data_IF_026010565395
#
_entry.id   IF_026010565395
#
_cell.length_a   1.000
_cell.length_b   1.000
_cell.length_c   1.000
_cell.angle_alpha   90.00
_cell.angle_beta   90.00
_cell.angle_gamma   90.00
#
_symmetry.space_group_name_H-M   'P 1'
#
loop_
_entity.id
_entity.type
_entity.pdbx_description
1 polymer ?
#
# COMPACT_ATOMS: atom_id res chain seq x y z
N UNK A 1 6.03 -25.37 23.49
CA UNK A 1 6.61 -24.62 22.73
C UNK A 1 6.02 -22.99 23.10
N UNK A 2 6.30 -22.00 23.59
CA UNK A 2 5.20 -20.78 24.15
C UNK A 2 5.19 -19.60 22.88
N UNK A 3 5.80 -19.73 21.92
CA UNK A 3 5.59 -18.99 20.78
C UNK A 3 4.97 -19.66 19.47
N UNK A 4 3.49 -18.64 18.99
CA UNK A 4 2.75 -19.54 17.68
C UNK A 4 3.86 -19.44 16.65
N UNK A 5 3.44 -20.81 15.74
CA UNK A 5 4.17 -21.00 14.51
C UNK A 5 4.25 -19.99 13.50
N UNK A 6 5.05 -19.48 12.92
CA UNK A 6 5.56 -18.17 12.63
C UNK A 6 5.13 -18.40 11.30
N UNK A 7 5.17 -19.92 11.00
CA UNK A 7 5.03 -20.02 9.10
C UNK A 7 3.42 -20.49 8.95
N UNK A 8 3.19 -19.67 9.10
CA UNK A 8 1.30 -19.38 9.00
C UNK A 8 0.90 -18.37 8.11
N UNK A 9 -0.13 -17.84 7.43
CA UNK A 9 -0.82 -17.20 6.86
C UNK A 9 -0.70 -15.81 7.78
N UNK A 10 -1.35 -15.98 8.83
CA UNK A 10 -1.01 -14.59 10.11
C UNK A 10 0.64 -14.25 9.50
N UNK A 11 1.24 -14.79 10.03
CA UNK A 11 2.62 -14.75 9.90
C UNK A 11 3.49 -13.37 8.40
N UNK A 12 2.60 -14.83 7.33
CA UNK A 12 2.96 -13.85 6.12
C UNK A 12 2.18 -12.27 5.71
N UNK A 13 1.03 -12.34 6.42
CA UNK A 13 0.46 -10.85 6.12
C UNK A 13 1.04 -9.38 6.99
N UNK A 14 1.57 -10.30 8.35
CA UNK A 14 2.23 -9.24 9.27
C UNK A 14 3.50 -9.00 8.41
N UNK A 15 4.81 -10.20 8.27
CA UNK A 15 5.74 -9.49 7.71
C UNK A 15 5.18 -8.54 6.61
N UNK A 16 4.54 -9.20 5.16
CA UNK A 16 4.33 -8.25 4.08
C UNK A 16 3.75 -7.01 4.30
N UNK A 17 2.46 -6.74 5.35
CA UNK A 17 2.35 -5.66 5.47
C UNK A 17 3.71 -4.74 6.48
N UNK A 18 4.49 -5.58 7.15
CA UNK A 18 5.63 -4.30 7.52
C UNK A 18 6.34 -4.04 6.33
N UNK A 19 6.67 -4.82 5.73
CA UNK A 19 7.65 -4.81 4.50
C UNK A 19 7.06 -3.82 3.36
N UNK A 20 6.04 -3.93 3.20
CA UNK A 20 5.35 -3.15 2.04
C UNK A 20 4.46 -1.63 2.64
N UNK A 21 4.26 -1.74 3.86
CA UNK A 21 3.63 -0.16 4.01
C UNK A 21 4.33 1.11 3.94
N UNK A 22 5.65 1.38 3.41
CA UNK A 22 6.23 2.01 2.98
C UNK A 22 5.50 3.12 1.80
N UNK A 23 5.10 1.66 0.88
CA UNK A 23 4.31 2.17 -0.47
C UNK A 23 3.55 3.04 -0.24
N UNK A 24 2.71 2.40 0.80
CA UNK A 24 0.99 3.10 0.67
C UNK A 24 1.49 4.28 1.40
N UNK A 25 1.99 4.41 2.23
CA UNK A 25 2.45 5.73 3.56
C UNK A 25 2.92 6.57 2.54
N UNK A 26 3.97 6.59 1.71
CA UNK A 26 4.91 7.35 0.69
C UNK A 26 3.43 8.54 0.18
N UNK A 27 3.49 7.47 -0.72
CA UNK A 27 1.92 8.17 -1.37
C UNK A 27 0.88 8.60 -0.82
N UNK A 28 0.63 8.46 0.43
CA UNK A 28 -0.50 8.78 1.11
C UNK A 28 -0.20 10.33 1.75
N UNK A 29 1.03 10.41 2.68
CA UNK A 29 1.82 11.57 2.89
C UNK A 29 2.32 12.47 1.87
N UNK A 30 2.33 12.31 0.61
CA UNK A 30 2.65 13.38 -0.23
C UNK A 30 1.32 13.85 -1.11
N UNK A 31 0.14 13.34 -0.96
CA UNK A 31 -1.13 13.64 -1.31
C UNK A 31 -1.69 14.28 -0.27
N UNK A 32 -1.87 13.93 1.06
CA UNK A 32 -2.08 14.80 2.01
C UNK A 32 -1.12 16.35 2.32
N UNK A 33 0.10 16.53 1.61
CA UNK A 33 0.91 17.45 2.12
C UNK A 33 0.81 18.09 0.93
N UNK A 34 -0.24 17.81 -0.15
CA UNK A 34 -0.66 18.76 -1.52
C UNK A 34 -1.93 19.19 -0.99
N UNK A 35 -2.69 19.46 -0.19
CA UNK A 35 -3.73 19.52 0.36
C UNK A 35 -3.50 21.01 0.56
N UNK A 36 -4.10 22.14 -0.30
CA UNK A 36 -4.20 23.73 -0.06
C UNK A 36 -4.73 24.08 1.62
N UNK A 37 -4.31 24.85 1.82
CA UNK A 37 -4.85 25.15 3.48
C UNK A 37 -6.66 26.10 3.61
N UNK A 38 -6.33 26.84 2.54
CA UNK A 38 -7.79 27.20 2.24
C UNK A 38 -9.22 25.83 2.51
N UNK A 39 -9.07 24.60 2.47
CA UNK A 39 -9.47 23.80 2.47
C UNK A 39 -9.80 23.48 3.93
N UNK A 40 -9.13 23.70 4.81
CA UNK A 40 -9.11 23.10 6.31
C UNK A 40 -9.71 24.54 6.88
N UNK A 41 -9.57 25.54 6.24
CA UNK A 41 -10.35 26.60 6.86
C UNK A 41 -11.74 26.81 5.90
N UNK A 42 -11.95 25.93 5.36
CA UNK A 42 -14.06 25.89 4.82
C UNK A 42 -14.05 24.85 5.91
N UNK A 43 -13.22 23.67 5.94
CA UNK A 43 -14.18 23.08 7.13
C UNK A 43 -14.05 23.67 8.45
N UNK A 44 -13.13 24.43 9.01
CA UNK A 44 -13.68 25.14 10.55
C UNK A 44 -14.59 26.41 10.68
N UNK A 45 -15.36 26.58 9.55
CA UNK A 45 -16.68 27.25 9.08
C UNK A 45 -18.00 26.17 8.98
N UNK A 46 -17.81 25.00 9.06
CA UNK A 46 -18.90 24.33 8.81
C UNK A 46 -18.88 22.76 10.25
N UNK A 47 -17.91 23.45 11.06
CA UNK A 47 -17.80 22.38 12.01
C UNK A 47 -17.92 20.76 11.81
N UNK A 48 -17.07 20.76 11.28
CA UNK A 48 -16.51 19.10 10.25
C UNK A 48 -15.60 18.88 10.75
N UNK A 49 -15.57 17.32 10.61
CA UNK A 49 -13.94 16.92 10.86
C UNK A 49 -13.32 17.10 9.51
N UNK A 50 -12.23 17.74 9.05
CA UNK A 50 -12.05 18.34 7.82
C UNK A 50 -10.76 16.97 7.46
N UNK A 51 -10.82 16.24 8.09
CA UNK A 51 -9.90 15.02 8.16
C UNK A 51 -10.69 14.02 7.42
N UNK A 52 -11.79 13.50 7.60
CA UNK A 52 -13.10 12.53 7.02
C UNK A 52 -13.83 13.48 6.02
N UNK A 53 -14.00 14.33 6.17
CA UNK A 53 -14.82 15.06 4.69
C UNK A 53 -14.12 15.38 3.50
N UNK A 54 -12.53 16.11 3.91
CA UNK A 54 -11.93 16.81 2.86
C UNK A 54 -10.86 15.60 2.64
N UNK A 55 -9.89 16.12 3.76
CA UNK A 55 -8.41 14.81 3.54
C UNK A 55 -8.51 13.43 3.16
N UNK A 56 -9.21 12.97 3.52
CA UNK A 56 -9.11 11.69 3.02
C UNK A 56 -9.74 11.55 1.66
N UNK A 57 -10.81 12.06 1.15
CA UNK A 57 -11.38 11.70 -0.13
C UNK A 57 -10.22 12.38 -1.22
N UNK A 58 -9.93 13.56 -0.75
CA UNK A 58 -9.19 14.11 -1.80
C UNK A 58 -7.81 13.04 -1.75
N UNK A 59 -7.36 12.21 -0.78
CA UNK A 59 -6.27 11.47 -0.92
C UNK A 59 -6.79 10.04 -1.59
N UNK A 60 -7.79 9.54 -1.31
CA UNK A 60 -7.92 8.76 -1.80
C UNK A 60 -7.39 7.68 -3.43
N UNK A 61 -7.13 8.38 -3.99
CA UNK A 61 -6.39 8.40 -5.57
C UNK A 61 -4.76 7.49 -5.09
N UNK A 62 -4.72 8.32 -4.07
CA UNK A 62 -3.26 8.14 -4.00
C UNK A 62 -3.20 6.86 -2.97
N UNK A 63 -3.96 6.70 -2.09
CA UNK A 63 -4.14 5.43 -0.97
C UNK A 63 -4.46 4.28 -2.29
N UNK A 64 -5.71 4.22 -3.32
CA UNK A 64 -5.78 3.25 -4.04
C UNK A 64 -4.25 2.79 -5.29
N UNK A 65 -3.87 3.91 -5.17
CA UNK A 65 -2.43 3.47 -6.30
C UNK A 65 -1.58 2.91 -5.15
N UNK A 66 -1.27 3.68 -3.73
CA UNK A 66 -0.50 2.53 -2.98
C UNK A 66 -0.56 1.49 -2.74
N UNK A 67 -1.91 1.11 -2.73
CA UNK A 67 -3.08 -0.27 -2.50
C UNK A 67 -2.41 -1.15 -3.87
N UNK A 68 -2.48 -0.49 -4.69
CA UNK A 68 -2.36 -1.07 -6.59
C UNK A 68 -0.98 -1.71 -6.44
N UNK A 69 -0.21 -0.89 -6.42
CA UNK A 69 1.55 -1.07 -6.27
C UNK A 69 1.92 -2.74 -4.98
N UNK A 70 1.52 -2.45 -4.08
CA UNK A 70 1.04 -3.38 -2.70
C UNK A 70 1.47 -4.73 -3.40
N UNK A 71 -0.38 -4.26 -3.97
CA UNK A 71 -1.06 -5.84 -4.45
C UNK A 71 -0.58 -6.15 -5.86
N UNK A 72 0.67 -5.25 -6.60
CA UNK A 72 1.17 -6.60 -7.75
C UNK A 72 2.45 -6.60 -6.95
N UNK A 73 3.39 -6.38 -6.02
CA UNK A 73 4.50 -6.70 -5.18
C UNK A 73 3.99 -8.32 -4.72
N UNK A 74 2.61 -8.29 -3.69
CA UNK A 74 2.41 -9.44 -3.31
C UNK A 74 2.20 -10.50 -4.16
N UNK A 75 1.61 -10.17 -5.03
CA UNK A 75 0.95 -11.32 -6.54
C UNK A 75 2.38 -11.55 -7.61
N UNK A 76 3.92 -11.31 -7.20
CA UNK A 76 5.16 -11.04 -7.71
C UNK A 76 5.66 -12.21 -6.80
N UNK A 77 5.62 -11.98 -5.70
CA UNK A 77 6.48 -12.32 -4.51
C UNK A 77 6.20 -13.60 -4.12
N UNK A 78 7.52 -14.28 -4.89
CA UNK A 78 7.97 -16.10 -4.88
C UNK A 78 8.52 -16.38 -3.41
N UNK A 79 9.53 -16.05 -2.88
CA UNK A 79 10.66 -16.29 -1.54
C UNK A 79 9.66 -16.07 -0.27
N UNK A 80 8.75 -14.84 -0.14
CA UNK A 80 8.03 -14.86 1.00
C UNK A 80 7.15 -16.00 0.90
N UNK A 81 6.71 -16.88 0.21
CA UNK A 81 5.41 -17.03 0.23
C UNK A 81 5.98 -18.40 -0.11
N UNK A 82 6.95 -18.80 -0.32
CA UNK A 82 7.49 -20.57 -0.47
C UNK A 82 8.05 -20.80 0.85
N UNK A 83 8.82 -19.36 1.37
CA UNK A 83 9.31 -19.38 2.93
C UNK A 83 8.06 -20.28 4.12
N UNK A 84 7.03 -19.25 3.92
CA UNK A 84 5.36 -19.57 4.79
C UNK A 84 4.53 -20.48 4.23
N UNK A 85 5.23 -21.22 3.36
CA UNK A 85 4.35 -22.81 2.51
C UNK A 85 3.26 -22.51 2.13
N UNK A 86 2.85 -21.10 1.57
CA UNK A 86 1.63 -20.54 1.17
C UNK A 86 1.18 -21.13 -0.23
N UNK A 87 -0.27 -21.75 -0.53
CA UNK A 87 0.06 -21.81 -2.06
C UNK A 87 -0.59 -20.56 -2.68
N UNK A 88 0.15 -20.05 -3.31
CA UNK A 88 0.25 -18.78 -3.97
C UNK A 88 -0.04 -19.36 -5.88
N UNK A 89 -0.74 -18.36 -6.21
CA UNK A 89 -0.60 -18.14 -7.63
C UNK A 89 0.97 -18.80 -9.01
N UNK A 90 1.22 -17.58 -8.02
CA UNK A 90 3.12 -17.63 -8.35
C UNK A 90 3.64 -19.08 -8.27
N UNK A 91 3.47 -19.93 -6.84
CA UNK A 91 3.98 -20.55 -6.29
C UNK A 91 3.56 -22.27 -6.85
N UNK A 92 1.95 -21.92 -7.71
CA UNK A 92 1.29 -22.64 -8.17
C UNK A 92 2.17 -22.87 -9.82
N UNK A 93 2.07 -21.86 -10.25
CA UNK A 93 3.21 -21.55 -11.63
C UNK A 93 4.28 -22.85 -11.32
N UNK A 94 5.10 -22.35 -10.70
CA UNK A 94 5.98 -22.97 -10.48
C UNK A 94 6.01 -24.56 -10.48
N UNK A 95 4.93 -25.03 -9.47
CA UNK A 95 5.30 -26.26 -8.86
C UNK A 95 4.31 -26.99 -9.99
N UNK A 96 3.30 -26.68 -10.82
CA UNK A 96 3.17 -27.12 -12.34
C UNK A 96 3.73 -27.36 -13.66
N UNK A 97 4.70 -26.24 -13.12
CA UNK A 97 5.84 -26.24 -14.73
C UNK A 97 6.68 -27.86 -14.08
N UNK A 98 7.56 -27.15 -13.18
CA UNK A 98 8.90 -28.29 -12.22
C UNK A 98 7.83 -29.88 -11.63
N UNK A 99 7.09 -29.60 -10.93
CA UNK A 99 6.46 -30.79 -10.32
C UNK A 99 5.57 -31.75 -10.80
N UNK A 100 4.92 -31.32 -11.69
CA UNK A 100 4.13 -32.08 -12.80
C UNK A 100 4.48 -32.04 -14.41
N UNK A 101 5.33 -31.34 -14.46
CA UNK A 101 6.22 -31.36 -16.50
C UNK A 101 5.16 -30.98 -17.20
N UNK A 102 4.17 -29.88 -16.65
CA UNK A 102 3.21 -29.42 -17.50
C UNK A 102 3.07 -27.85 -17.88
N UNK A 103 3.69 -27.52 -18.53
CA UNK A 103 4.54 -26.38 -19.02
C UNK A 103 2.53 -25.39 -19.77
N UNK A 104 1.96 -26.28 -20.66
CA UNK A 104 0.91 -25.55 -20.92
C UNK A 104 -0.55 -25.30 -20.15
N UNK A 105 -0.59 -26.19 -18.57
CA UNK A 105 -1.02 -25.89 -17.79
C UNK A 105 -0.15 -24.72 -16.66
N UNK A 106 0.89 -24.75 -16.40
CA UNK A 106 1.44 -24.06 -16.09
C UNK A 106 1.42 -22.23 -17.02
N UNK A 107 1.37 -22.29 -18.16
CA UNK A 107 1.22 -21.21 -18.92
C UNK A 107 -0.31 -20.32 -19.20
N UNK A 108 -1.29 -21.67 -18.98
CA UNK A 108 -3.32 -20.78 -18.53
C UNK A 108 -2.55 -20.10 -17.21
N UNK A 109 -2.48 -20.50 -16.43
CA UNK A 109 -2.24 -19.97 -14.84
C UNK A 109 -1.45 -18.61 -14.84
N UNK A 110 -0.53 -18.60 -15.69
CA UNK A 110 0.44 -17.36 -15.61
C UNK A 110 -0.53 -16.44 -16.86
N UNK A 111 -0.98 -16.79 -17.39
CA UNK A 111 -2.15 -15.76 -18.41
C UNK A 111 -3.06 -15.15 -17.53
N UNK A 112 -3.49 -15.64 -16.47
CA UNK A 112 -4.39 -15.16 -15.46
C UNK A 112 -3.84 -14.38 -14.41
N UNK A 113 -2.84 -15.10 -14.19
CA UNK A 113 -1.85 -14.21 -13.30
C UNK A 113 -1.28 -12.58 -13.91
N UNK A 114 -1.21 -12.58 -14.89
CA UNK A 114 -0.75 -11.25 -15.93
C UNK A 114 -1.99 -10.80 -15.96
N UNK A 115 -2.90 -11.15 -16.84
CA UNK A 115 -4.30 -10.46 -16.80
C UNK A 115 -4.57 -9.59 -15.06
N UNK A 116 -4.58 -10.26 -14.01
CA UNK A 116 -4.56 -9.50 -13.02
C UNK A 116 -3.81 -8.71 -12.76
N UNK A 117 -2.64 -8.65 -12.85
CA UNK A 117 -1.73 -7.50 -12.69
C UNK A 117 -1.64 -6.25 -13.74
N UNK A 118 -2.35 -6.39 -15.04
CA UNK A 118 -2.43 -5.85 -15.96
C UNK A 118 -3.78 -4.78 -15.24
N UNK A 119 -4.97 -5.75 -14.47
CA UNK A 119 -6.23 -5.21 -14.04
C UNK A 119 -5.73 -4.15 -13.09
N UNK A 120 -4.55 -4.51 -11.87
CA UNK A 120 -4.14 -3.53 -11.02
C UNK A 120 -3.63 -2.36 -11.52
N UNK A 121 -2.12 -2.87 -12.62
CA UNK A 121 -1.70 -1.36 -12.90
C UNK A 121 -2.73 -0.44 -14.01
N UNK A 122 -3.88 -0.84 -14.47
CA UNK A 122 -4.79 0.02 -15.23
C UNK A 122 -5.57 0.49 -13.87
N UNK A 123 -5.93 0.27 -12.75
CA UNK A 123 -6.52 0.58 -11.96
C UNK A 123 -5.62 1.64 -10.77
N UNK A 124 -4.08 1.50 -11.13
CA UNK A 124 -3.11 2.38 -10.25
C UNK A 124 -3.51 3.76 -11.72
N UNK A 125 -3.52 3.36 -13.17
CA UNK A 125 -3.07 4.52 -14.02
C UNK A 125 -4.63 5.14 -13.83
N UNK A 126 -5.91 4.95 -14.06
CA UNK A 126 -6.55 5.29 -13.91
C UNK A 126 -7.02 6.12 -12.40
N UNK A 127 -6.54 5.78 -11.19
CA UNK A 127 -5.97 6.52 -10.37
C UNK A 127 -5.50 8.08 -10.18
N UNK A 128 -4.28 7.49 -10.42
CA UNK A 128 -3.29 9.00 -11.02
C UNK A 128 -3.85 9.99 -12.19
N UNK A 129 -4.58 9.43 -13.26
CA UNK A 129 -5.43 10.41 -14.34
C UNK A 129 -5.76 11.56 -13.72
N UNK A 130 -6.80 11.14 -12.98
CA UNK A 130 -7.75 11.87 -11.54
C UNK A 130 -6.66 13.35 -11.25
N UNK A 131 -5.90 12.97 -10.84
CA UNK A 131 -4.54 13.78 -9.86
C UNK A 131 -4.24 15.46 -11.38
N UNK A 132 -4.48 14.99 -12.37
CA UNK A 132 -3.95 16.00 -13.22
C UNK A 132 -4.93 17.00 -12.95
N UNK A 133 -6.18 17.57 -12.69
CA UNK A 133 -6.90 18.13 -13.09
C UNK A 133 -6.94 19.43 -11.35
N UNK A 134 -6.02 19.22 -10.68
CA UNK A 134 -6.40 20.17 -10.05
C UNK A 134 -4.70 20.91 -9.70
N UNK A 135 -4.19 21.10 -10.92
CA UNK A 135 -2.49 21.75 -10.29
C UNK A 135 -2.96 23.17 -11.65
N UNK A 136 -3.58 23.80 -10.75
CA UNK A 136 -4.13 25.55 -11.11
C UNK A 136 -3.71 26.28 -9.47
N UNK A 137 -2.34 26.55 -9.63
CA UNK A 137 -1.99 27.77 -8.46
C UNK A 137 -2.01 27.48 -7.08
N UNK A 138 -0.93 26.44 -6.37
CA UNK A 138 -0.79 26.63 -5.55
C UNK A 138 0.12 27.02 -5.01
N UNK A 139 -0.03 28.28 -4.21
CA UNK A 139 0.56 29.12 -3.52
C UNK A 139 1.33 27.99 -2.53
N UNK A 140 2.51 27.58 -2.60
CA UNK A 140 2.73 26.63 -1.02
C UNK A 140 2.93 27.61 -0.07
N UNK A 141 1.73 27.99 1.10
CA UNK A 141 2.04 28.40 2.00
C UNK A 141 2.79 27.38 2.79
N UNK A 142 4.10 27.91 3.23
CA UNK A 142 5.06 26.68 4.20
C UNK A 142 3.97 26.55 5.49
N UNK A 143 3.14 25.28 5.66
CA UNK A 143 2.95 24.41 6.75
C UNK A 143 4.05 24.19 7.34
N UNK A 144 4.25 24.99 8.39
CA UNK A 144 5.00 24.54 9.86
C UNK A 144 4.93 23.34 10.23
N UNK A 145 5.30 22.44 10.02
CA UNK A 145 5.01 20.92 10.39
C UNK A 145 5.37 20.66 12.26
N UNK A 146 4.23 21.09 12.75
CA UNK A 146 4.29 20.84 14.06
C UNK A 146 4.78 20.02 14.51
N UNK A 147 6.02 19.71 14.89
CA UNK A 147 7.10 18.82 15.75
C UNK A 147 5.99 18.27 17.09
N UNK A 148 6.46 17.26 16.48
CA UNK A 148 5.05 15.67 17.53
C UNK A 148 6.19 16.03 18.52
N UNK A 149 6.29 16.10 19.11
CA UNK A 149 7.21 16.18 20.85
C UNK A 149 6.37 15.41 21.96
N UNK A 150 6.70 14.97 22.08
CA UNK A 150 6.91 13.75 24.06
C UNK A 150 6.13 12.35 23.68
N UNK A 151 5.38 12.22 23.77
CA UNK A 151 4.54 10.59 24.21
C UNK A 151 3.91 10.18 22.75
N UNK A 152 3.93 11.26 21.88
CA UNK A 152 2.90 10.64 21.04
C UNK A 152 4.19 10.33 19.66
N UNK A 153 5.48 11.28 19.64
CA UNK A 153 6.58 11.34 18.66
C UNK A 153 6.93 9.68 19.22
N UNK A 154 7.29 9.25 20.37
CA UNK A 154 7.85 8.24 20.84
C UNK A 154 6.61 6.84 20.15
N UNK A 155 5.61 6.87 20.28
CA UNK A 155 4.53 5.60 19.70
C UNK A 155 5.05 5.60 18.31
N UNK A 156 4.96 7.17 17.44
CA UNK A 156 5.74 6.71 16.12
C UNK A 156 6.77 6.12 15.68
N UNK A 157 7.87 6.66 16.56
CA UNK A 157 9.14 5.71 15.93
C UNK A 157 9.31 4.35 16.41
N UNK A 158 8.58 3.89 17.97
CA UNK A 158 8.80 2.36 17.82
C UNK A 158 7.54 2.02 17.17
N UNK A 159 6.39 2.07 16.54
CA UNK A 159 5.76 1.63 15.23
C UNK A 159 6.81 1.65 14.02
N UNK A 160 7.40 2.81 14.03
CA UNK A 160 8.07 2.31 12.87
C UNK A 160 9.63 1.46 13.23
N UNK A 161 10.02 1.26 14.00
CA UNK A 161 11.10 0.57 14.47
C UNK A 161 10.98 -0.87 14.31
N UNK A 162 9.49 -1.22 14.92
CA UNK A 162 8.78 -3.00 15.29
C UNK A 162 9.71 -3.44 13.34
N UNK A 163 9.07 -2.85 12.41
CA UNK A 163 9.25 -3.50 11.46
C UNK A 163 10.86 -3.87 10.52
N UNK A 164 11.78 -2.82 11.51
CA UNK A 164 12.97 -2.98 11.12
C UNK A 164 13.94 -4.31 11.87
N UNK A 165 13.30 -4.30 13.02
CA UNK A 165 13.57 -4.96 13.73
C UNK A 165 13.74 -6.89 13.63
N UNK A 166 12.59 -6.63 13.04
CA UNK A 166 12.25 -7.89 12.95
C UNK A 166 12.67 -8.47 11.55
#
# INVERSE_FOLDING_TARGET
>A
YYFPEIRSLGGAVFVLSSVLYPYVYLLARTAFRQIPASFYEVSSIYDRNAFWTISLPLARPAIVAGLALVGMEVVSDFGTVEFFSLQTLTLGIFNVWIGMNNITAAAQIAIFTFIFIIFLLFTELYSRSQKRFNDTSSRQRNQQSKLLTGAPALVCICLCLVPVLF
#
